data_IF_491322754559
#
_entry.id   IF_491322754559
#
_cell.length_a   1.000
_cell.length_b   1.000
_cell.length_c   1.000
_cell.angle_alpha   90.00
_cell.angle_beta   90.00
_cell.angle_gamma   90.00
#
_symmetry.space_group_name_H-M   'P 1'
#
loop_
_entity.id
_entity.type
_entity.pdbx_description
1 polymer ?
#
# COMPACT_ATOMS: atom_id res chain seq x y z
N UNK A 1 -19.55 5.76 20.39
CA UNK A 1 -19.04 6.35 19.86
C UNK A 1 -17.65 6.99 20.90
N UNK A 2 -16.47 7.46 19.97
CA UNK A 2 -15.28 8.20 20.79
C UNK A 2 -16.15 9.24 21.12
N UNK A 3 -15.37 9.99 22.15
CA UNK A 3 -15.25 11.50 22.77
C UNK A 3 -14.13 11.76 22.11
N UNK A 4 -14.35 13.15 21.13
CA UNK A 4 -13.59 14.10 20.52
C UNK A 4 -13.44 15.59 20.95
N UNK A 5 -14.08 15.71 22.75
CA UNK A 5 -14.36 16.56 23.34
C UNK A 5 -12.74 17.64 22.99
N UNK A 6 -11.48 16.50 23.22
CA UNK A 6 -10.37 17.06 23.52
C UNK A 6 -9.47 17.99 22.02
N UNK A 7 -10.15 17.76 20.96
CA UNK A 7 -10.04 18.33 19.93
C UNK A 7 -11.07 19.48 19.08
N UNK A 8 -11.87 19.33 20.02
CA UNK A 8 -12.69 20.82 19.88
C UNK A 8 -12.16 22.08 19.99
N UNK A 9 -11.10 22.13 21.27
CA UNK A 9 -10.54 23.36 20.88
C UNK A 9 -9.28 23.68 19.96
N UNK A 10 -9.07 22.94 19.05
CA UNK A 10 -8.17 23.19 17.90
C UNK A 10 -8.65 23.20 16.71
N UNK A 11 -9.62 21.94 16.17
CA UNK A 11 -10.34 21.64 15.12
C UNK A 11 -11.68 22.46 14.70
N UNK A 12 -12.39 22.68 16.17
CA UNK A 12 -14.13 23.11 16.17
C UNK A 12 -14.16 21.79 15.72
N UNK A 13 -15.82 21.65 16.39
CA UNK A 13 -16.51 20.58 16.49
C UNK A 13 -17.27 20.45 14.96
N UNK A 14 -17.25 21.84 13.68
CA UNK A 14 -17.43 21.58 12.73
C UNK A 14 -16.02 20.90 11.89
N UNK A 15 -14.84 21.03 12.47
CA UNK A 15 -13.92 20.17 11.99
C UNK A 15 -13.88 19.07 12.04
N UNK A 16 -14.01 18.31 13.43
CA UNK A 16 -14.04 16.84 13.63
C UNK A 16 -15.65 16.33 12.99
N UNK A 17 -16.79 16.90 12.41
CA UNK A 17 -17.76 17.03 11.65
C UNK A 17 -16.87 16.26 10.53
N UNK A 18 -16.31 17.30 10.09
CA UNK A 18 -15.53 17.09 8.41
C UNK A 18 -14.84 16.30 8.69
N UNK A 19 -13.87 15.57 9.19
CA UNK A 19 -13.30 14.45 9.76
C UNK A 19 -13.63 13.25 9.35
N UNK A 20 -14.88 13.29 10.17
CA UNK A 20 -15.83 12.27 10.56
C UNK A 20 -16.57 11.76 9.12
N UNK A 21 -16.91 12.53 8.40
CA UNK A 21 -17.76 12.23 6.73
C UNK A 21 -16.36 12.27 5.76
N UNK A 22 -15.06 12.46 6.17
CA UNK A 22 -14.22 11.80 5.32
C UNK A 22 -13.60 10.59 4.87
N UNK A 23 -13.72 10.38 3.83
CA UNK A 23 -13.17 8.54 3.48
C UNK A 23 -11.68 8.67 3.42
N UNK A 24 -10.08 8.31 3.93
CA UNK A 24 -8.98 8.18 3.73
C UNK A 24 -8.53 6.33 3.24
N UNK A 25 -8.09 6.66 2.12
CA UNK A 25 -7.21 5.26 1.77
C UNK A 25 -5.53 5.20 2.39
N UNK A 26 -5.78 4.03 3.12
CA UNK A 26 -4.10 3.71 3.23
C UNK A 26 -3.76 2.33 2.60
N UNK A 27 -2.69 3.03 1.60
CA UNK A 27 -2.11 1.59 0.67
C UNK A 27 -0.41 0.79 1.49
N UNK A 28 -1.00 -0.48 1.84
CA UNK A 28 -0.23 -1.40 2.56
C UNK A 28 -0.63 -0.85 4.15
N UNK A 29 -0.12 -2.18 4.75
CA UNK A 29 -0.88 -2.36 6.32
C UNK A 29 0.56 -2.71 7.07
N UNK A 30 1.66 -2.95 6.88
CA UNK A 30 2.92 -3.15 7.34
C UNK A 30 2.94 -2.46 8.18
N UNK A 31 4.55 -1.97 8.77
CA UNK A 31 4.93 -1.23 9.66
C UNK A 31 4.15 -0.02 10.05
N UNK A 32 4.44 0.89 8.38
CA UNK A 32 3.60 1.66 8.78
C UNK A 32 2.01 2.50 8.27
N UNK A 33 1.60 1.77 7.29
CA UNK A 33 0.09 1.50 7.27
C UNK A 33 -0.77 0.84 8.86
N UNK A 34 -0.46 0.14 9.29
CA UNK A 34 -1.06 -0.17 10.60
C UNK A 34 -1.40 1.05 11.69
N UNK A 35 -0.10 1.90 11.89
CA UNK A 35 -0.23 2.72 12.54
C UNK A 35 -1.21 4.45 12.04
N UNK A 36 -0.72 4.27 10.68
CA UNK A 36 -1.39 5.25 9.64
C UNK A 36 -3.13 4.98 9.73
N UNK A 37 -3.55 3.92 10.03
CA UNK A 37 -4.70 3.34 10.31
C UNK A 37 -5.20 3.78 12.18
N UNK A 38 -4.46 3.32 12.69
CA UNK A 38 -4.68 3.89 14.15
C UNK A 38 -4.47 4.90 14.60
N UNK A 39 -3.50 6.02 13.99
CA UNK A 39 -4.01 7.69 14.40
C UNK A 39 -5.37 8.15 13.33
N UNK A 40 -5.84 7.76 12.52
CA UNK A 40 -6.45 8.00 11.43
C UNK A 40 -8.29 7.83 12.40
N UNK A 41 -8.21 6.46 12.68
CA UNK A 41 -9.13 5.90 13.42
C UNK A 41 -9.56 6.77 15.00
N UNK A 42 -8.12 7.11 15.89
CA UNK A 42 -8.27 8.09 16.82
C UNK A 42 -8.44 9.40 16.75
N UNK A 43 -8.25 9.96 15.38
CA UNK A 43 -8.93 11.16 14.98
C UNK A 43 -10.08 11.39 14.50
N UNK A 44 -10.62 10.08 14.33
CA UNK A 44 -12.28 10.11 14.07
C UNK A 44 -12.35 10.51 12.26
N UNK A 45 -12.01 9.71 11.92
CA UNK A 45 -12.22 9.66 10.01
C UNK A 45 -13.00 8.77 10.38
N UNK A 46 -14.21 9.11 8.97
CA UNK A 46 -15.35 8.56 8.79
C UNK A 46 -15.16 7.14 8.28
N UNK A 47 -14.53 6.93 6.88
CA UNK A 47 -14.34 5.94 6.50
C UNK A 47 -12.78 5.56 5.91
N UNK A 48 -12.40 4.52 6.75
CA UNK A 48 -10.62 4.16 6.25
C UNK A 48 -10.75 2.63 5.56
N UNK A 49 -10.29 3.10 4.29
CA UNK A 49 -10.24 1.99 3.55
C UNK A 49 -8.81 1.05 3.47
N UNK A 50 -8.72 0.20 3.76
CA UNK A 50 -7.11 -0.57 3.80
C UNK A 50 -6.93 -1.59 2.43
N UNK A 51 -5.78 -1.57 1.87
CA UNK A 51 -5.72 -2.02 0.69
C UNK A 51 -4.27 -3.04 0.93
N UNK A 52 -4.02 -4.44 1.27
CA UNK A 52 -2.74 -5.10 1.47
C UNK A 52 -3.21 -6.64 1.57
N UNK A 53 -2.09 -6.90 0.61
CA UNK A 53 -2.10 -8.21 0.40
C UNK A 53 -1.46 -9.06 0.96
N UNK A 54 -0.85 -9.07 2.10
CA UNK A 54 -0.10 -9.94 3.48
C UNK A 54 -1.02 -10.10 4.74
N UNK A 55 -0.39 -11.21 5.07
CA UNK A 55 -0.95 -12.07 6.42
C UNK A 55 0.26 -11.19 7.40
N UNK A 56 -0.55 -11.15 8.28
CA UNK A 56 0.11 -11.12 9.68
C UNK A 56 1.49 -12.13 9.90
N UNK A 57 2.75 -12.07 10.21
CA UNK A 57 3.73 -12.28 10.53
C UNK A 57 4.75 -12.03 11.47
N UNK A 58 5.26 -13.11 12.64
CA UNK A 58 5.63 -13.12 13.77
C UNK A 58 6.31 -11.81 13.90
N UNK A 59 7.52 -11.83 12.47
CA UNK A 59 8.44 -10.43 12.15
C UNK A 59 7.60 -9.10 11.91
N UNK A 60 6.23 -9.00 11.84
CA UNK A 60 5.63 -7.58 11.70
C UNK A 60 5.37 -7.15 13.75
N UNK A 61 5.13 -7.94 14.24
CA UNK A 61 4.65 -7.41 15.99
C UNK A 61 5.34 -6.95 16.20
N UNK A 62 7.23 -7.06 16.08
CA UNK A 62 7.62 -5.32 17.07
C UNK A 62 7.33 -4.24 16.39
N UNK A 63 6.62 -3.78 15.34
CA UNK A 63 6.80 -2.29 14.67
C UNK A 63 5.63 -2.04 14.25
N UNK A 64 4.16 -3.26 14.49
CA UNK A 64 3.26 -2.48 13.96
C UNK A 64 2.17 -2.97 14.87
N UNK A 65 0.94 -2.14 14.77
CA UNK A 65 -0.27 -2.53 15.27
C UNK A 65 -0.57 -3.69 16.08
N UNK A 66 -0.06 -5.28 15.39
CA UNK A 66 -0.71 -6.43 15.36
C UNK A 66 -0.19 -7.28 16.71
N UNK A 67 -1.12 -8.22 17.33
CA UNK A 67 -0.72 -8.67 18.23
C UNK A 67 -0.60 -10.19 17.75
N UNK A 68 -0.21 -10.94 18.89
CA UNK A 68 -0.18 -12.52 18.59
C UNK A 68 -1.48 -13.14 18.10
N UNK A 69 -2.36 -12.74 18.75
CA UNK A 69 -3.91 -13.27 18.18
C UNK A 69 -3.79 -13.04 17.11
N UNK A 70 -3.47 -11.91 16.32
CA UNK A 70 -3.41 -11.42 14.53
C UNK A 70 -2.84 -12.52 14.52
N UNK A 71 -2.24 -13.35 14.72
CA UNK A 71 -0.66 -14.16 13.65
C UNK A 71 -1.78 -15.20 12.65
N UNK A 72 -0.81 -14.97 11.24
CA UNK A 72 -1.86 -15.81 10.38
C UNK A 72 -2.83 -14.99 9.72
N UNK A 73 -3.42 -14.26 10.22
CA UNK A 73 -4.65 -13.39 9.63
C UNK A 73 -4.75 -12.10 8.37
N UNK A 74 -5.11 -12.32 7.27
CA UNK A 74 -4.70 -11.37 6.69
C UNK A 74 -4.92 -10.07 7.21
N UNK A 75 -3.88 -9.01 6.64
CA UNK A 75 -3.24 -7.90 8.04
C UNK A 75 -4.73 -6.63 7.90
N UNK A 76 -5.82 -6.58 6.58
CA UNK A 76 -6.63 -6.28 6.44
C UNK A 76 -7.42 -6.47 7.09
N UNK A 77 -7.80 -7.63 7.64
CA UNK A 77 -8.80 -8.22 8.57
C UNK A 77 -8.90 -8.40 10.19
N UNK A 78 -7.56 -8.56 10.41
CA UNK A 78 -6.98 -8.24 11.81
C UNK A 78 -7.46 -6.19 12.29
N UNK A 79 -6.86 -5.51 10.75
CA UNK A 79 -7.26 -3.62 10.93
C UNK A 79 -8.54 -4.01 11.25
N UNK A 80 -9.23 -4.56 10.03
CA UNK A 80 -10.89 -4.38 10.33
C UNK A 80 -11.70 -4.41 11.82
N UNK A 81 -10.67 -6.07 12.36
CA UNK A 81 -11.35 -6.14 13.72
C UNK A 81 -11.33 -5.34 14.83
N UNK A 82 -10.48 -4.71 14.29
CA UNK A 82 -9.73 -3.83 16.03
C UNK A 82 -10.62 -2.17 15.34
N UNK A 83 -10.23 -2.26 14.33
CA UNK A 83 -10.67 -0.37 14.13
C UNK A 83 -11.85 -0.52 13.01
N UNK A 84 -12.88 -1.04 12.75
CA UNK A 84 -13.90 -0.91 12.10
C UNK A 84 -13.42 -0.54 10.47
N UNK A 85 -12.33 -0.92 9.78
CA UNK A 85 -12.13 -0.34 8.29
C UNK A 85 -12.90 -0.90 7.07
N UNK A 86 -12.72 -0.45 6.02
CA UNK A 86 -12.85 -1.27 5.01
C UNK A 86 -11.86 -1.77 4.38
N UNK A 87 -11.70 -3.28 4.53
CA UNK A 87 -10.60 -4.08 4.28
C UNK A 87 -11.06 -4.72 2.62
N UNK A 88 -9.61 -4.72 1.90
CA UNK A 88 -9.67 -5.11 0.50
C UNK A 88 -8.24 -6.01 1.09
N UNK A 89 -8.19 -7.33 0.79
CA UNK A 89 -7.16 -8.40 0.64
C UNK A 89 -6.77 -8.48 -0.79
N UNK A 90 -5.94 -7.17 -1.39
CA UNK A 90 -5.28 -7.20 -2.46
C UNK A 90 -3.88 -6.10 -2.88
N UNK A 91 -3.16 -6.41 -3.55
CA UNK A 91 -1.95 -5.38 -4.05
C UNK A 91 -2.81 -4.89 -5.08
N UNK A 92 -2.29 -3.31 -4.74
CA UNK A 92 -2.25 -2.13 -5.47
C UNK A 92 -1.32 -1.85 -6.75
N UNK A 93 -2.31 -1.92 -7.91
CA UNK A 93 -1.46 -1.89 -9.44
C UNK A 93 -2.63 -1.40 -10.12
N UNK A 94 -2.16 -0.97 -10.95
CA UNK A 94 -3.29 -0.32 -12.27
C UNK A 94 -4.76 -1.55 -12.38
N UNK A 95 -4.89 -2.14 -12.51
CA UNK A 95 -5.87 -3.28 -12.39
C UNK A 95 -6.78 -3.29 -11.34
N UNK A 96 -6.20 -3.01 -9.81
CA UNK A 96 -6.97 -2.32 -9.04
C UNK A 96 -7.16 -1.03 -8.43
N UNK A 97 -6.52 -0.50 -8.79
CA UNK A 97 -6.47 1.26 -8.73
C UNK A 97 -7.72 2.10 -8.42
N UNK A 98 -8.92 1.24 -9.42
CA UNK A 98 -10.22 1.47 -8.93
C UNK A 98 -10.29 1.46 -7.38
N UNK A 99 -9.79 0.21 -6.33
CA UNK A 99 -10.36 0.29 -4.73
C UNK A 99 -10.11 1.85 -4.35
N UNK A 100 -9.05 2.98 -4.92
CA UNK A 100 -9.15 3.93 -4.60
C UNK A 100 -10.17 5.71 -4.85
N UNK A 101 -11.60 4.41 -5.64
CA UNK A 101 -12.36 5.71 -5.85
C UNK A 101 -13.01 6.58 -5.27
N UNK A 102 -13.38 5.46 -3.89
CA UNK A 102 -14.22 6.53 -2.79
C UNK A 102 -13.20 7.09 -2.23
N UNK A 103 -11.88 7.02 -1.88
CA UNK A 103 -11.06 7.95 -0.88
C UNK A 103 -10.76 9.46 -1.53
N UNK A 104 -11.26 10.42 -0.17
CA UNK A 104 -11.09 11.72 -0.55
C UNK A 104 -9.63 12.08 -0.16
N UNK A 105 -8.88 10.91 0.03
CA UNK A 105 -7.21 11.44 0.63
C UNK A 105 -6.79 9.86 0.50
N UNK A 106 -5.57 9.79 -0.12
CA UNK A 106 -4.55 8.61 -0.03
C UNK A 106 -3.70 8.88 1.11
N UNK A 107 -3.11 7.65 1.38
CA UNK A 107 -1.88 7.60 2.53
C UNK A 107 -0.85 6.78 2.18
N UNK A 108 0.47 6.46 1.83
CA UNK A 108 1.14 5.42 1.07
C UNK A 108 1.88 4.84 2.89
N UNK A 109 0.90 3.43 2.68
CA UNK A 109 1.75 2.79 4.09
C UNK A 109 2.66 1.39 3.09
N UNK A 110 3.19 1.77 1.89
CA UNK A 110 3.65 0.46 1.28
C UNK A 110 5.44 0.95 1.15
N UNK A 111 5.95 -0.09 0.62
CA UNK A 111 7.47 0.17 0.43
C UNK A 111 7.77 -0.25 -0.59
N UNK A 112 7.23 -0.49 -1.72
CA UNK A 112 7.00 -0.67 -3.31
C UNK A 112 6.87 0.58 -3.78
N UNK A 113 8.36 1.03 -4.26
CA UNK A 113 8.75 2.12 -5.43
C UNK A 113 7.62 2.38 -6.62
N UNK A 114 7.22 0.70 -7.16
CA UNK A 114 6.50 0.89 -8.72
C UNK A 114 5.20 1.21 -8.19
N UNK A 115 4.49 0.82 -6.58
CA UNK A 115 3.00 1.00 -6.27
C UNK A 115 3.03 2.43 -6.14
N UNK A 116 4.10 3.07 -5.30
CA UNK A 116 3.81 4.78 -5.24
C UNK A 116 3.47 5.33 -6.55
N UNK A 117 4.14 4.83 -7.65
CA UNK A 117 4.00 5.24 -9.16
C UNK A 117 2.91 4.99 -9.52
N UNK A 118 2.02 3.95 -9.52
CA UNK A 118 0.92 3.75 -9.74
C UNK A 118 -0.15 4.80 -8.90
N UNK A 119 0.28 5.11 -7.57
CA UNK A 119 -1.24 6.10 -6.67
C UNK A 119 -0.75 7.55 -7.31
N UNK A 120 0.62 7.52 -7.40
CA UNK A 120 1.13 9.56 -8.25
C UNK A 120 0.16 9.31 -9.78
N UNK A 121 -0.11 8.63 -9.91
CA UNK A 121 -0.29 8.06 -11.37
C UNK A 121 -1.84 8.54 -11.84
N UNK A 122 -2.76 7.60 -10.76
CA UNK A 122 -3.54 7.91 -10.59
C UNK A 122 -4.18 8.68 -9.80
N UNK A 123 -3.65 9.70 -8.82
CA UNK A 123 -3.70 10.58 -8.11
C UNK A 123 -3.93 12.01 -9.30
N UNK A 124 -2.56 12.03 -10.20
CA UNK A 124 -3.11 12.83 -11.13
C UNK A 124 -4.38 12.65 -12.18
N UNK A 125 -4.74 11.56 -12.39
CA UNK A 125 -5.75 11.32 -13.34
C UNK A 125 -6.77 11.72 -12.96
N UNK A 126 -7.17 11.48 -11.26
CA UNK A 126 -8.50 11.78 -10.59
C UNK A 126 -8.38 13.09 -9.86
N UNK A 127 -7.25 13.72 -9.74
CA UNK A 127 -7.18 14.80 -8.77
C UNK A 127 -7.39 14.41 -7.55
N UNK A 128 -6.59 13.45 -6.92
CA UNK A 128 -6.79 13.04 -6.05
C UNK A 128 -5.88 13.84 -5.09
N UNK A 129 -5.91 14.03 -3.61
CA UNK A 129 -4.45 14.62 -3.24
C UNK A 129 -4.07 12.92 -2.44
N UNK A 130 -2.50 12.67 -2.30
CA UNK A 130 -1.95 11.84 -1.28
C UNK A 130 -0.57 11.99 -0.89
N UNK A 131 -0.53 11.53 0.24
CA UNK A 131 1.11 11.63 1.04
C UNK A 131 1.92 10.61 0.74
N UNK A 132 2.93 10.86 0.29
CA UNK A 132 4.42 9.99 0.06
C UNK A 132 4.73 9.73 1.79
N UNK A 133 4.77 8.92 1.98
CA UNK A 133 5.57 8.30 3.21
C UNK A 133 7.08 7.08 3.26
N UNK A 134 7.87 7.40 2.96
CA UNK A 134 8.75 6.17 3.33
C UNK A 134 9.66 6.37 4.70
N UNK A 135 9.97 5.21 5.06
CA UNK A 135 11.05 4.86 6.09
C UNK A 135 11.81 3.78 6.52
N UNK A 136 12.87 3.83 6.63
CA UNK A 136 13.96 2.86 6.22
C UNK A 136 15.18 3.24 7.25
N UNK A 137 15.65 2.47 8.64
CA UNK A 137 16.39 2.09 9.55
C UNK A 137 16.03 3.28 10.56
N UNK A 138 16.44 4.20 10.73
CA UNK A 138 16.32 5.50 11.95
C UNK A 138 15.46 6.93 11.00
N UNK A 139 15.03 6.73 10.01
CA UNK A 139 14.67 8.17 9.29
C UNK A 139 13.72 7.32 8.36
N UNK A 140 12.73 8.96 7.79
CA UNK A 140 11.78 8.92 7.38
C UNK A 140 11.66 10.37 6.37
N UNK A 141 10.80 9.84 5.45
CA UNK A 141 10.63 11.18 4.24
C UNK A 141 9.04 10.87 3.77
N UNK A 142 8.62 11.99 4.09
CA UNK A 142 7.23 12.61 4.09
C UNK A 142 7.07 13.54 3.32
N UNK A 143 6.01 13.22 2.05
CA UNK A 143 5.64 14.76 0.91
C UNK A 143 4.04 14.61 0.87
N UNK A 144 3.67 15.97 0.94
CA UNK A 144 2.30 15.94 0.44
C UNK A 144 1.88 16.05 -1.10
N UNK A 145 1.73 15.40 -1.52
CA UNK A 145 1.15 15.72 -3.16
C UNK A 145 -0.30 15.69 -3.22
N UNK A 146 -0.77 17.15 -3.96
CA UNK A 146 -2.01 17.94 -4.25
C UNK A 146 -1.58 18.13 -5.75
N UNK A 147 -2.29 16.96 -6.50
CA UNK A 147 -1.90 17.20 -8.12
C UNK A 147 -2.74 18.67 -8.35
N UNK A 148 -1.80 19.32 -9.63
CA UNK A 148 -1.64 20.96 -10.22
C UNK A 148 -1.44 21.88 -8.83
N UNK A 149 -1.45 21.48 -7.49
CA UNK A 149 -0.39 22.71 -6.52
C UNK A 149 0.86 22.29 -6.29
N UNK A 150 1.16 21.08 -6.12
CA UNK A 150 2.13 20.34 -5.61
C UNK A 150 3.18 20.20 -6.08
N UNK A 151 4.50 19.65 -5.66
CA UNK A 151 5.22 18.83 -6.92
C UNK A 151 4.45 17.31 -6.78
N UNK A 152 4.13 16.98 -7.72
CA UNK A 152 3.83 15.12 -7.84
C UNK A 152 5.12 14.02 -7.22
N UNK A 153 4.67 12.66 -6.82
CA UNK A 153 5.56 11.89 -6.73
C UNK A 153 6.85 11.74 -8.27
N UNK A 154 6.57 12.00 -9.73
CA UNK A 154 7.76 11.92 -10.52
C UNK A 154 8.38 13.12 -10.47
N UNK A 155 7.87 14.34 -10.11
CA UNK A 155 9.05 15.43 -9.89
C UNK A 155 10.36 15.22 -9.02
N UNK A 156 9.86 14.40 -7.70
CA UNK A 156 10.95 14.24 -6.91
C UNK A 156 11.58 12.47 -7.21
N UNK A 157 11.03 11.66 -7.50
CA UNK A 157 11.60 10.45 -8.08
C UNK A 157 11.29 10.13 -9.49
N UNK A 158 11.55 11.00 -10.52
CA UNK A 158 11.61 10.77 -11.75
C UNK A 158 11.74 9.48 -12.90
N UNK A 159 12.73 8.45 -12.47
CA UNK A 159 12.38 7.61 -12.92
C UNK A 159 12.55 6.22 -11.88
N UNK A 160 12.00 5.21 -11.74
CA UNK A 160 12.56 3.45 -11.42
C UNK A 160 13.83 3.85 -11.00
N UNK A 161 14.63 3.82 -9.61
CA UNK A 161 15.97 2.88 -9.49
C UNK A 161 16.52 2.18 -10.61
N UNK A 162 17.06 1.88 -10.87
CA UNK A 162 17.82 0.79 -12.00
C UNK A 162 18.59 -0.72 -11.00
N UNK A 163 18.81 -0.48 -9.85
CA UNK A 163 19.30 -1.16 -8.92
C UNK A 163 18.12 -1.60 -7.78
N UNK A 164 17.36 -2.41 -6.74
CA UNK A 164 16.78 -2.66 -6.23
C UNK A 164 17.64 -1.56 -5.03
N UNK A 165 16.40 -1.04 -4.23
CA UNK A 165 16.72 -0.17 -3.12
C UNK A 165 17.20 -0.94 -1.66
N UNK A 166 17.43 -0.83 -0.92
CA UNK A 166 17.82 -1.24 0.33
C UNK A 166 16.37 -0.87 0.90
N UNK A 167 15.93 -2.49 1.19
CA UNK A 167 14.09 -2.54 1.87
C UNK A 167 14.63 -2.65 3.62
N UNK A 168 13.38 -2.59 4.45
CA UNK A 168 13.55 -2.83 5.79
C UNK A 168 13.89 -4.32 6.09
N UNK A 169 13.73 -5.08 5.16
CA UNK A 169 14.07 -6.34 5.64
C UNK A 169 15.61 -6.50 5.52
N UNK A 170 16.43 -5.96 4.72
CA UNK A 170 17.88 -5.33 4.76
C UNK A 170 18.40 -4.82 5.84
N UNK A 171 18.10 -3.46 5.78
CA UNK A 171 18.23 -2.39 6.25
C UNK A 171 18.12 -2.30 7.85
N UNK A 172 16.82 -2.89 8.02
CA UNK A 172 15.96 -3.22 9.20
C UNK A 172 15.26 -1.45 9.68
N UNK A 173 14.18 -1.49 10.36
CA UNK A 173 13.62 -0.47 10.49
C UNK A 173 13.54 -0.48 12.04
N UNK A 174 13.85 0.54 13.38
CA UNK A 174 13.39 0.89 14.68
C UNK A 174 12.07 0.86 14.54
N UNK A 175 11.05 0.20 15.69
CA UNK A 175 9.58 0.12 15.90
C UNK A 175 9.17 1.81 16.48
N UNK A 176 9.86 2.77 16.39
CA UNK A 176 9.51 3.86 17.07
C UNK A 176 9.31 5.07 15.40
N UNK A 177 9.85 4.35 14.54
CA UNK A 177 10.26 5.19 13.55
C UNK A 177 8.39 5.32 12.28
N UNK A 178 8.16 4.04 12.61
CA UNK A 178 7.15 4.27 11.98
C UNK A 178 5.59 4.49 12.54
N UNK A 179 5.86 4.85 13.79
CA UNK A 179 4.65 5.64 14.46
C UNK A 179 5.12 7.00 14.20
N UNK A 180 5.97 8.06 14.52
CA UNK A 180 6.22 9.17 14.42
C UNK A 180 6.01 9.33 12.53
N UNK A 181 6.88 8.57 11.92
CA UNK A 181 6.06 9.14 10.51
C UNK A 181 4.57 9.28 9.98
N UNK A 182 3.81 8.38 10.77
CA UNK A 182 2.91 8.21 10.82
C UNK A 182 1.95 9.17 11.01
N UNK A 183 2.31 9.74 12.68
CA UNK A 183 1.86 10.58 13.31
C UNK A 183 1.91 11.82 12.40
N UNK A 184 3.04 12.27 11.91
CA UNK A 184 3.25 13.62 11.11
C UNK A 184 2.41 13.62 10.09
N UNK A 185 1.83 12.45 9.32
CA UNK A 185 1.25 11.65 7.69
C UNK A 185 -0.03 11.82 7.95
N UNK A 186 -0.52 12.04 9.24
CA UNK A 186 -1.94 11.63 9.63
C UNK A 186 -2.33 13.20 10.24
N UNK A 187 -1.42 14.05 10.55
CA UNK A 187 -1.26 15.57 10.72
C UNK A 187 -1.87 16.31 9.41
N UNK A 188 -0.34 15.95 8.57
CA UNK A 188 -0.54 16.92 7.58
C UNK A 188 -2.09 15.95 6.74
N UNK A 189 -2.78 14.82 6.94
CA UNK A 189 -4.20 14.60 6.35
C UNK A 189 -4.71 15.05 7.18
N UNK A 190 -4.96 15.29 8.25
CA UNK A 190 -6.01 16.39 9.21
C UNK A 190 -6.32 17.47 8.12
N UNK A 191 -4.34 18.61 8.04
CA UNK A 191 -4.77 20.17 7.51
C UNK A 191 -5.42 19.55 5.81
N UNK A 192 -5.22 18.79 5.28
CA UNK A 192 -5.57 18.57 3.58
C UNK A 192 -6.98 18.33 3.99
N UNK A 193 -7.43 17.35 4.80
CA UNK A 193 -9.15 17.18 5.10
C UNK A 193 -9.82 18.02 5.36
N UNK A 194 -9.40 19.42 6.30
CA UNK A 194 -9.70 20.25 6.96
C UNK A 194 -10.09 21.76 6.05
N UNK A 195 -9.13 21.33 4.67
CA UNK A 195 -8.98 22.50 3.64
C UNK A 195 -7.75 23.45 3.69
N UNK A 196 -7.23 23.41 5.01
CA UNK A 196 -5.90 24.23 5.44
C UNK A 196 -4.76 24.46 4.26
N UNK A 197 -4.17 25.60 4.14
CA UNK A 197 -2.61 24.84 2.83
C UNK A 197 -1.96 24.42 3.38
N UNK A 198 -1.59 23.36 2.57
CA UNK A 198 -0.17 22.58 2.36
C UNK A 198 0.89 22.77 1.28
N UNK A 199 2.07 23.36 2.22
CA UNK A 199 3.04 23.54 1.22
C UNK A 199 3.71 22.15 0.09
N UNK A 200 4.70 22.45 -0.95
CA UNK A 200 4.97 22.18 -1.54
C UNK A 200 6.34 21.53 -0.81
N UNK A 201 6.83 20.14 0.30
CA UNK A 201 8.04 20.33 0.97
C UNK A 201 7.80 18.83 0.88
N UNK A 202 9.79 18.48 1.00
CA UNK A 202 9.80 17.03 1.66
C UNK A 202 10.36 17.18 3.17
N UNK A 203 9.61 16.74 4.10
CA UNK A 203 10.45 16.67 5.75
C UNK A 203 10.83 15.08 5.15
N UNK A 204 11.99 15.13 6.26
CA UNK A 204 13.06 14.34 6.25
C UNK A 204 13.18 14.52 7.89
N UNK A 205 13.17 13.25 8.75
CA UNK A 205 14.04 13.10 9.58
C UNK A 205 15.01 12.06 9.80
N UNK A 206 15.96 12.25 11.10
CA UNK A 206 16.53 11.03 11.44
C UNK A 206 16.33 10.96 12.99
N UNK A 207 15.56 9.90 13.42
CA UNK A 207 15.79 10.09 14.90
C UNK A 207 16.40 9.61 15.53
N UNK A 208 18.06 9.17 14.83
CA UNK A 208 19.25 8.91 15.70
C UNK A 208 20.07 10.35 16.23
N UNK A 209 20.14 11.68 15.07
CA UNK A 209 20.99 12.52 15.43
C UNK A 209 19.33 13.64 15.70
N UNK A 210 18.55 13.29 15.74
CA UNK A 210 17.15 14.09 16.10
C UNK A 210 17.11 15.38 15.54
N UNK A 211 17.23 15.34 13.67
CA UNK A 211 17.31 16.02 12.88
C UNK A 211 16.02 16.12 11.94
N UNK A 212 15.08 17.36 11.58
CA UNK A 212 13.89 17.73 11.02
C UNK A 212 14.44 18.52 10.14
N UNK A 213 14.24 18.12 8.79
CA UNK A 213 14.58 19.14 7.75
C UNK A 213 13.30 19.25 7.14
N UNK A 214 13.01 20.55 6.53
CA UNK A 214 11.92 20.55 5.64
C UNK A 214 12.55 21.46 3.99
N UNK A 215 12.84 20.81 3.10
CA UNK A 215 13.00 20.62 2.12
C UNK A 215 12.14 21.38 0.67
N UNK A 216 12.27 22.60 0.56
CA UNK A 216 11.12 22.94 -0.58
C UNK A 216 10.98 21.80 -1.63
N UNK A 217 10.32 21.49 -2.51
CA UNK A 217 9.78 20.81 -3.32
C UNK A 217 9.18 21.69 -4.36
N UNK A 218 10.28 21.85 -5.63
CA UNK A 218 9.22 22.55 -6.78
C UNK A 218 8.65 21.81 -7.26
N UNK A 219 7.65 21.99 -8.02
CA UNK A 219 6.74 21.36 -9.24
C UNK A 219 7.84 21.68 -10.18
N UNK A 220 8.23 20.64 -10.90
CA UNK A 220 8.70 20.59 -12.38
C UNK A 220 7.61 21.04 -13.45
N UNK A 221 8.61 22.16 -14.42
CA UNK A 221 7.99 22.20 -15.18
C UNK A 221 7.98 20.90 -16.90
N UNK A 222 8.78 20.23 -16.38
CA UNK A 222 9.20 19.48 -17.51
C UNK A 222 8.49 17.97 -17.42
N UNK A 223 7.50 17.56 -16.12
CA UNK A 223 7.19 16.32 -15.44
C UNK A 223 6.67 15.65 -16.38
N UNK A 224 7.30 14.50 -16.68
CA UNK A 224 6.39 13.62 -17.44
C UNK A 224 4.79 13.03 -17.11
N UNK A 225 4.28 13.09 -15.77
CA UNK A 225 3.72 12.92 -15.14
C UNK A 225 2.53 13.98 -15.23
N UNK A 226 2.37 14.83 -14.32
CA UNK A 226 1.77 15.87 -13.49
C UNK A 226 1.81 17.31 -15.05
N UNK A 227 2.75 17.20 -15.65
CA UNK A 227 3.01 18.32 -16.92
C UNK A 227 2.37 17.33 -17.91
N UNK A 228 3.34 16.44 -18.70
CA UNK A 228 2.69 15.85 -19.94
C UNK A 228 1.57 15.24 -19.61
N UNK A 229 1.27 14.65 -18.72
CA UNK A 229 0.26 13.83 -18.33
C UNK A 229 0.32 11.93 -19.08
N UNK A 230 2.01 11.73 -19.27
CA UNK A 230 2.61 10.50 -19.27
C UNK A 230 2.43 9.75 -17.97
N UNK A 231 0.81 8.69 -18.24
CA UNK A 231 0.45 8.00 -17.06
C UNK A 231 1.03 6.66 -16.98
N UNK A 232 2.35 6.27 -17.71
CA UNK A 232 2.47 5.35 -17.94
C UNK A 232 2.24 3.92 -16.70
N UNK A 233 2.48 3.83 -15.47
CA UNK A 233 2.18 3.15 -15.01
C UNK A 233 0.35 3.12 -14.57
N UNK A 234 -0.38 3.55 -15.10
CA UNK A 234 -1.65 2.52 -15.40
C UNK A 234 -1.90 2.04 -16.62
N UNK A 235 -0.94 1.26 -16.92
CA UNK A 235 -0.70 0.26 -18.38
C UNK A 235 -0.58 -1.00 -17.64
N UNK A 236 -2.15 -1.27 -18.28
CA UNK A 236 -2.33 -2.54 -17.66
C UNK A 236 -1.11 -3.94 -18.21
N UNK A 237 -0.20 -4.63 -17.61
CA UNK A 237 0.66 -5.39 -17.94
C UNK A 237 1.00 -6.36 -17.00
N UNK A 238 1.07 -7.52 -17.53
CA UNK A 238 1.71 -8.74 -16.98
C UNK A 238 2.82 -7.92 -15.80
N UNK A 239 2.57 -7.91 -14.55
CA UNK A 239 3.77 -7.35 -13.69
C UNK A 239 4.28 -8.71 -13.18
N UNK A 240 5.39 -8.89 -12.83
CA UNK A 240 6.54 -9.84 -12.43
C UNK A 240 7.32 -9.26 -11.29
N UNK A 241 7.27 -9.88 -10.19
CA UNK A 241 8.07 -9.08 -9.05
C UNK A 241 8.70 -10.04 -8.14
N UNK A 242 9.79 -10.24 -7.57
CA UNK A 242 11.03 -11.38 -6.69
C UNK A 242 10.55 -10.34 -5.11
N UNK A 243 9.86 -11.16 -4.31
CA UNK A 243 9.62 -10.86 -2.45
C UNK A 243 10.52 -11.73 -1.88
N UNK A 244 10.40 -10.76 -0.33
CA UNK A 244 11.73 -10.78 -0.04
C UNK A 244 12.11 -12.20 0.54
N UNK A 245 11.24 -13.37 -0.02
CA UNK A 245 11.29 -14.93 0.68
C UNK A 245 11.94 -15.45 -0.60
N UNK A 246 12.30 -14.73 -1.57
CA UNK A 246 12.60 -15.42 -2.56
C UNK A 246 11.79 -15.72 -3.77
N UNK A 247 10.54 -15.98 -3.47
CA UNK A 247 9.49 -16.02 -4.52
C UNK A 247 9.20 -14.92 -5.27
N UNK A 248 8.31 -15.54 -6.63
CA UNK A 248 8.10 -14.72 -7.71
C UNK A 248 6.43 -14.77 -7.90
N UNK A 249 5.89 -13.27 -7.47
CA UNK A 249 4.78 -12.95 -7.54
C UNK A 249 4.55 -12.91 -9.10
N UNK A 250 3.30 -12.93 -9.74
CA UNK A 250 2.58 -12.71 -11.28
C UNK A 250 1.48 -12.11 -11.15
N UNK A 251 1.54 -10.86 -11.61
CA UNK A 251 0.20 -9.95 -11.54
C UNK A 251 -0.61 -9.62 -13.25
N UNK A 252 -1.89 -10.51 -13.31
CA UNK A 252 -2.81 -10.29 -14.58
C UNK A 252 -2.62 -8.53 -14.86
N UNK A 253 -2.57 -8.38 -16.41
CA UNK A 253 -2.97 -6.80 -16.30
C UNK A 253 -4.39 -6.69 -16.33
N UNK A 254 -5.37 -7.03 -15.94
CA UNK A 254 -7.02 -7.37 -15.87
C UNK A 254 -6.76 -8.24 -14.19
N UNK A 255 -7.75 -7.33 -13.28
CA UNK A 255 -8.13 -8.57 -12.50
C UNK A 255 -9.09 -9.55 -12.29
N UNK A 256 -8.70 -10.57 -12.44
CA UNK A 256 -9.83 -12.17 -12.79
C UNK A 256 -10.03 -12.38 -11.55
N UNK A 257 -11.61 -13.20 -11.33
CA UNK A 257 -12.52 -13.80 -10.70
C UNK A 257 -11.97 -15.31 -10.78
N UNK A 258 -11.62 -15.77 -10.53
CA UNK A 258 -10.80 -17.10 -10.51
C UNK A 258 -11.59 -17.68 -9.59
N UNK A 259 -12.34 -18.93 -10.62
CA UNK A 259 -13.48 -19.74 -9.80
C UNK A 259 -12.09 -21.49 -9.10
N UNK A 260 -12.05 -21.05 -8.06
CA UNK A 260 -11.40 -22.11 -7.27
C UNK A 260 -12.26 -23.40 -7.01
N UNK A 261 -13.47 -23.37 -7.02
CA UNK A 261 -14.13 -24.59 -7.73
C UNK A 261 -13.18 -25.43 -8.67
N UNK A 262 -13.46 -25.10 -9.69
CA UNK A 262 -12.83 -25.36 -11.21
C UNK A 262 -12.04 -25.83 -11.86
N UNK A 263 -10.62 -24.37 -10.98
CA UNK A 263 -9.43 -24.98 -10.48
C UNK A 263 -9.05 -25.95 -9.93
N UNK A 264 -9.43 -26.26 -8.73
CA UNK A 264 -9.43 -27.09 -7.70
C UNK A 264 -10.29 -29.09 -8.21
N UNK A 265 -11.19 -28.50 -9.32
CA UNK A 265 -11.89 -29.96 -10.12
C UNK A 265 -10.32 -30.16 -11.28
N UNK A 266 -9.99 -29.39 -11.15
CA UNK A 266 -8.17 -29.21 -13.01
C UNK A 266 -7.12 -29.99 -11.84
N UNK A 267 -6.91 -29.56 -10.81
CA UNK A 267 -5.85 -30.28 -10.14
C UNK A 267 -6.00 -31.18 -9.34
N UNK A 268 -7.21 -31.76 -8.57
CA UNK A 268 -7.88 -33.18 -9.16
C UNK A 268 -7.36 -34.04 -10.16
N UNK A 269 -8.12 -34.02 -11.56
CA UNK A 269 -8.07 -34.69 -12.13
C UNK A 269 -6.44 -34.66 -12.62
N UNK A 270 -4.85 -33.63 -12.16
CA UNK A 270 -3.49 -33.78 -12.38
C UNK A 270 -3.28 -34.78 -10.90
N UNK A 271 -3.89 -35.24 -10.09
CA UNK A 271 -3.58 -35.75 -9.29
C UNK A 271 -2.96 -34.97 -7.96
N UNK A 272 -2.96 -33.59 -8.20
CA UNK A 272 -2.70 -32.64 -7.28
C UNK A 272 -3.03 -32.39 -6.15
N UNK A 273 -3.04 -32.67 -4.89
CA UNK A 273 -3.46 -32.45 -3.75
C UNK A 273 -3.06 -30.82 -3.43
N UNK A 274 -4.06 -30.12 -2.95
CA UNK A 274 -4.41 -28.73 -2.54
C UNK A 274 -5.28 -28.21 -1.75
N UNK A 275 -4.74 -27.39 -0.93
CA UNK A 275 -5.43 -26.43 0.23
C UNK A 275 -6.30 -25.18 -0.46
N UNK A 276 -7.41 -25.65 -0.13
CA UNK A 276 -8.72 -24.12 -0.84
C UNK A 276 -9.31 -23.54 0.12
N UNK A 277 -8.87 -22.01 0.53
CA UNK A 277 -9.71 -21.21 1.26
C UNK A 277 -10.42 -19.85 0.57
N UNK A 278 -11.27 -19.26 1.26
CA UNK A 278 -11.78 -18.05 0.72
C UNK A 278 -11.36 -17.34 -0.66
N UNK A 279 -9.96 -17.32 -0.08
CA UNK A 279 -9.11 -16.19 -0.34
C UNK A 279 -7.96 -16.62 -1.67
N UNK A 280 -7.69 -17.73 -1.49
CA UNK A 280 -6.52 -18.62 -2.09
C UNK A 280 -6.82 -19.99 -2.41
N UNK A 281 -6.25 -20.67 -3.21
CA UNK A 281 -5.94 -21.75 -3.37
C UNK A 281 -4.41 -22.07 -3.23
N UNK A 282 -3.82 -22.93 -2.93
CA UNK A 282 -2.41 -23.04 -2.95
C UNK A 282 -2.33 -24.85 -2.95
N UNK A 283 -1.25 -25.20 -3.75
CA UNK A 283 -0.41 -26.80 -4.19
C UNK A 283 0.94 -26.67 -4.25
N UNK A 284 1.59 -27.88 -4.23
CA UNK A 284 2.79 -28.18 -5.26
C UNK A 284 2.17 -28.75 -6.22
N UNK A 285 3.10 -28.46 -7.26
CA UNK A 285 3.98 -28.83 -8.92
C UNK A 285 5.18 -28.96 -8.81
N UNK A 286 5.41 -30.16 -9.01
CA UNK A 286 6.77 -30.16 -9.49
C UNK A 286 7.79 -30.04 -8.05
N UNK A 287 8.75 -29.17 -8.39
CA UNK A 287 9.73 -28.19 -7.35
C UNK A 287 8.92 -26.85 -6.87
N UNK A 288 7.83 -26.51 -7.32
CA UNK A 288 7.27 -25.22 -7.20
C UNK A 288 5.74 -25.14 -5.77
N UNK A 289 6.13 -25.13 -4.94
CA UNK A 289 5.17 -24.20 -4.14
C UNK A 289 4.29 -22.98 -5.07
N UNK A 290 3.18 -23.36 -4.97
CA UNK A 290 2.23 -22.18 -5.78
C UNK A 290 0.65 -21.97 -5.09
N UNK A 291 0.39 -20.77 -4.94
CA UNK A 291 -0.35 -19.82 -4.40
C UNK A 291 -0.89 -19.03 -5.40
N UNK A 292 -2.29 -19.44 -5.74
CA UNK A 292 -3.51 -18.18 -6.62
C UNK A 292 -4.68 -18.04 -5.38
N UNK A 293 -4.69 -16.22 -5.80
CA UNK A 293 -5.61 -15.82 -5.36
C UNK A 293 -6.91 -15.38 -6.25
N UNK A 294 -7.88 -15.04 -5.49
CA UNK A 294 -9.29 -14.39 -6.45
C UNK A 294 -8.84 -14.07 -7.50
N UNK A 295 -8.15 -12.68 -7.18
CA UNK A 295 -7.93 -11.55 -8.70
C UNK A 295 -6.45 -12.14 -9.57
N UNK A 296 -6.20 -13.46 -9.41
CA UNK A 296 -5.44 -13.96 -10.73
C UNK A 296 -4.30 -13.83 -10.21
N UNK A 297 -3.67 -13.19 -9.47
CA UNK A 297 -2.24 -12.74 -8.64
C UNK A 297 -2.22 -14.40 -7.91
N UNK A 298 -0.63 -14.30 -8.59
CA UNK A 298 0.28 -15.53 -8.54
C UNK A 298 1.32 -15.74 -7.69
N UNK A 299 1.53 -16.71 -6.91
CA UNK A 299 2.53 -16.29 -5.72
C UNK A 299 3.17 -18.01 -6.29
N UNK A 300 4.94 -17.65 -6.59
CA UNK A 300 5.39 -18.96 -6.67
C UNK A 300 6.70 -19.28 -6.16
N UNK A 301 7.30 -19.88 -5.17
CA UNK A 301 8.09 -20.38 -4.52
C UNK A 301 8.90 -21.55 -5.62
N UNK A 302 10.10 -21.36 -5.43
CA UNK A 302 10.70 -22.05 -6.30
C UNK A 302 11.72 -21.71 -7.44
N UNK A 303 10.49 -20.96 -8.30
CA UNK A 303 10.78 -20.19 -9.36
C UNK A 303 12.04 -19.16 -9.46
N UNK A 304 13.50 -19.73 -10.18
CA UNK A 304 14.45 -18.65 -9.92
C UNK A 304 14.29 -17.59 -11.20
N UNK A 305 13.65 -18.23 -12.45
CA UNK A 305 13.58 -16.87 -13.60
C UNK A 305 12.27 -16.31 -14.03
N UNK A 306 12.13 -15.02 -14.37
CA UNK A 306 10.53 -14.46 -14.78
C UNK A 306 10.08 -15.28 -15.80
N UNK A 307 10.84 -15.87 -17.06
CA UNK A 307 10.00 -16.53 -17.90
C UNK A 307 9.39 -18.13 -17.50
N UNK A 308 10.19 -18.82 -16.76
CA UNK A 308 9.57 -19.71 -15.49
C UNK A 308 8.27 -19.32 -14.74
N UNK A 309 8.25 -18.13 -14.29
CA UNK A 309 6.89 -17.77 -13.37
C UNK A 309 5.97 -17.50 -14.42
N UNK A 310 6.74 -17.06 -15.73
CA UNK A 310 5.18 -16.71 -16.80
C UNK A 310 4.60 -17.89 -17.09
N UNK A 311 5.57 -18.95 -17.46
CA UNK A 311 5.20 -20.23 -18.36
C UNK A 311 4.45 -20.86 -17.06
N UNK A 312 4.39 -21.18 -15.90
CA UNK A 312 3.60 -22.11 -14.88
C UNK A 312 2.16 -21.10 -14.92
N UNK A 313 2.52 -19.55 -14.64
CA UNK A 313 0.90 -18.38 -14.75
C UNK A 313 0.32 -19.23 -15.97
N UNK A 314 0.94 -18.92 -17.08
CA UNK A 314 0.23 -19.50 -17.97
C UNK A 314 -0.47 -20.93 -18.10
N UNK A 315 -0.19 -21.85 -17.63
CA UNK A 315 -0.40 -23.37 -17.20
C UNK A 315 -1.59 -23.03 -16.64
N UNK A 316 -1.80 -22.41 -15.58
CA UNK A 316 -2.95 -22.63 -14.82
C UNK A 316 -3.90 -21.51 -15.30
N UNK A 317 -3.80 -20.36 -15.21
CA UNK A 317 -4.45 -19.12 -15.45
C UNK A 317 -4.21 -18.34 -16.86
N UNK A 318 -3.43 -19.15 -17.87
CA UNK A 318 -3.62 -18.99 -19.50
C UNK A 318 -4.54 -19.34 -19.90
N UNK A 319 -5.62 -19.06 -20.10
CA UNK A 319 -6.60 -19.18 -21.68
C UNK A 319 -5.87 -19.02 -22.96
#
# INVERSE_FOLDING_TARGET
MMDFSRHFPIIGIEGQRKLSESKVAVVGAGALGSWEVYFLHKLGVGEIIVIDRDFVDESDLPRTVYTKEDLGKPKVDALKEKFGVKGYFEDLNPSTVNLLDEADLIIDGTDNIYTRQVINDYAIKNNKPWIYVGVLATYGNIMPIIPGKTACFRCFMPKLPSRPMPTCAIAGIMSYVPPLAASIAVGIAAKILLGEEVKSELIFFDTKSLDFEKVEMPRREDCPACVRKELTFLEKKIKIERLCDGSIQVTPPEKMDVNFDELGKQLEKLGIEYLKTPQFIQFEDEDYEILIFKSGRMVIRGAEEEREAKNIFARYLGG
#
